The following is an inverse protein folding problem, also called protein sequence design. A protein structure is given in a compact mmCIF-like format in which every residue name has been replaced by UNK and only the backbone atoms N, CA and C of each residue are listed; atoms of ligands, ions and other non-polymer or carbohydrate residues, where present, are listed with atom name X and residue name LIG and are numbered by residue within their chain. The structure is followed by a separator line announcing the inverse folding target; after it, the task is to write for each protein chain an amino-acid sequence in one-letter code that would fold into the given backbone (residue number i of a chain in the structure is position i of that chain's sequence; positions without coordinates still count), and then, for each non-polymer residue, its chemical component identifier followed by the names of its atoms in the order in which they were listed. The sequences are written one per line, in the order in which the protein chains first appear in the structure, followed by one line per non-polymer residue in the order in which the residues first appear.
data_IF_738372916099
#
_entry.id   IF_738372916099
#
_cell.length_a   1.000
_cell.length_b   1.000
_cell.length_c   1.000
_cell.angle_alpha   90.00
_cell.angle_beta   90.00
_cell.angle_gamma   90.00
#
_symmetry.space_group_name_H-M   'P 1'
#
loop_
_entity.id
_entity.type
_entity.pdbx_description
1 polymer ?
#
# COMPACT_ATOMS: atom_id res chain seq x y z
N UNK A 1 -48.76 -53.19 24.01
CA UNK A 1 -49.22 -51.96 24.42
C UNK A 1 -48.54 -50.82 23.64
N UNK A 2 -48.86 -50.33 22.56
CA UNK A 2 -50.11 -49.87 21.83
C UNK A 2 -49.53 -48.43 22.26
N UNK A 3 -49.43 -47.24 21.12
CA UNK A 3 -50.22 -47.53 19.71
C UNK A 3 -49.56 -46.59 18.40
N UNK A 4 -49.09 -47.21 17.11
CA UNK A 4 -49.91 -47.10 16.12
C UNK A 4 -50.03 -45.76 15.64
N UNK A 5 -49.40 -45.46 14.29
CA UNK A 5 -50.24 -44.94 13.18
C UNK A 5 -49.62 -45.39 11.79
N UNK A 6 -49.81 -46.00 11.31
CA UNK A 6 -49.75 -46.26 9.73
C UNK A 6 -50.28 -45.11 8.82
N UNK A 7 -49.41 -44.54 8.00
CA UNK A 7 -50.44 -44.06 6.49
C UNK A 7 -49.42 -44.91 5.60
N UNK A 8 -50.81 -44.86 4.56
CA UNK A 8 -49.89 -45.25 3.56
C UNK A 8 -49.58 -44.96 1.95
N UNK A 9 -49.19 -45.73 1.23
CA UNK A 9 -49.32 -45.37 -0.12
C UNK A 9 -49.21 -43.87 -0.91
N UNK A 10 -48.23 -43.65 -1.80
CA UNK A 10 -48.76 -43.98 -3.07
C UNK A 10 -47.04 -44.40 -3.82
N UNK A 11 -46.98 -45.32 -4.85
CA UNK A 11 -46.24 -45.20 -5.51
C UNK A 11 -46.17 -44.99 -7.28
N UNK A 12 -45.30 -44.06 -7.35
CA UNK A 12 -45.35 -43.29 -9.02
C UNK A 12 -44.14 -44.05 -9.59
N UNK A 13 -44.48 -44.58 -10.45
CA UNK A 13 -43.33 -44.93 -11.34
C UNK A 13 -43.30 -43.87 -12.72
N UNK A 14 -41.95 -43.42 -12.61
CA UNK A 14 -41.67 -42.68 -13.38
C UNK A 14 -40.42 -42.78 -14.40
N UNK A 15 -40.91 -43.55 -15.34
CA UNK A 15 -40.18 -43.46 -16.47
C UNK A 15 -39.39 -42.52 -17.14
N UNK A 16 -38.05 -42.70 -16.75
CA UNK A 16 -37.12 -41.59 -17.13
C UNK A 16 -36.55 -41.86 -18.76
N UNK A 17 -36.38 -41.29 -19.81
CA UNK A 17 -35.94 -41.75 -20.80
C UNK A 17 -34.38 -41.08 -20.89
N UNK A 18 -33.50 -42.14 -20.42
CA UNK A 18 -32.02 -41.26 -20.70
C UNK A 18 -31.98 -41.17 -22.06
N UNK A 19 -32.17 -39.63 -22.38
CA UNK A 19 -31.41 -38.96 -23.79
C UNK A 19 -30.02 -38.94 -23.14
N UNK A 20 -29.04 -40.19 -24.04
CA UNK A 20 -27.37 -40.08 -24.32
C UNK A 20 -27.01 -38.66 -25.48
N UNK A 21 -27.10 -37.51 -24.40
CA UNK A 21 -26.80 -36.37 -24.83
C UNK A 21 -25.29 -36.47 -25.34
N UNK A 22 -24.77 -36.93 -26.60
CA UNK A 22 -23.38 -36.64 -27.11
C UNK A 22 -23.07 -35.06 -27.19
N UNK A 23 -22.18 -34.89 -25.98
CA UNK A 23 -21.44 -33.75 -25.83
C UNK A 23 -20.23 -33.46 -27.24
N UNK A 24 -21.18 -32.81 -27.93
CA UNK A 24 -19.63 -32.38 -28.57
C UNK A 24 -19.02 -31.42 -28.08
N UNK A 25 -17.65 -31.80 -28.46
CA UNK A 25 -16.21 -31.63 -27.67
C UNK A 25 -15.89 -30.43 -28.64
N UNK A 26 -16.66 -28.79 -27.99
CA UNK A 26 -16.05 -27.98 -28.83
C UNK A 26 -14.35 -27.70 -28.55
N UNK A 27 -13.90 -27.42 -29.58
CA UNK A 27 -12.39 -27.07 -29.28
C UNK A 27 -11.95 -25.93 -28.77
N UNK A 28 -10.95 -26.57 -27.65
CA UNK A 28 -10.74 -25.52 -26.88
C UNK A 28 -10.41 -24.10 -27.44
N UNK A 29 -10.77 -23.07 -27.40
CA UNK A 29 -10.06 -21.98 -28.56
C UNK A 29 -8.83 -22.09 -27.09
N UNK A 30 -7.77 -22.00 -28.15
CA UNK A 30 -6.32 -21.96 -27.54
C UNK A 30 -6.52 -20.13 -27.42
N UNK A 31 -6.56 -19.52 -25.84
CA UNK A 31 -6.41 -18.40 -25.57
C UNK A 31 -5.14 -17.81 -26.15
N UNK A 32 -5.02 -17.21 -27.10
CA UNK A 32 -4.08 -16.31 -27.76
C UNK A 32 -3.22 -15.48 -26.52
N UNK A 33 -2.16 -16.21 -26.27
CA UNK A 33 -1.42 -15.26 -25.29
C UNK A 33 -1.26 -13.66 -25.99
N UNK A 34 -2.39 -12.98 -25.07
CA UNK A 34 -2.65 -11.37 -26.59
C UNK A 34 -0.99 -11.09 -26.26
N UNK A 35 -1.16 -10.28 -27.28
CA UNK A 35 -0.48 -9.07 -28.13
C UNK A 35 0.54 -8.14 -26.91
N UNK A 36 1.76 -8.66 -26.33
CA UNK A 36 2.43 -7.44 -25.61
C UNK A 36 2.17 -6.44 -25.39
N UNK A 37 0.84 -6.22 -24.16
CA UNK A 37 0.48 -5.01 -24.15
C UNK A 37 1.50 -3.86 -23.61
N UNK A 38 1.55 -3.01 -24.62
CA UNK A 38 2.86 -1.89 -24.09
C UNK A 38 2.42 -0.94 -22.67
N UNK A 39 3.19 -1.03 -22.06
CA UNK A 39 3.71 -0.48 -21.00
C UNK A 39 3.00 0.87 -21.49
N UNK A 40 1.33 1.44 -20.85
CA UNK A 40 0.84 3.00 -21.42
C UNK A 40 0.80 3.68 -19.93
N UNK A 41 0.85 5.11 -20.37
CA UNK A 41 1.07 6.15 -19.26
C UNK A 41 -0.62 7.08 -19.63
N UNK A 42 -1.26 7.20 -18.43
CA UNK A 42 -2.16 7.73 -17.91
C UNK A 42 -2.31 9.04 -17.63
N UNK A 43 -3.10 9.92 -17.91
CA UNK A 43 -3.09 11.43 -16.74
C UNK A 43 -4.84 11.27 -16.34
N UNK A 44 -4.64 11.11 -14.63
CA UNK A 44 -5.48 11.04 -13.65
C UNK A 44 -6.40 12.97 -14.13
N UNK A 45 -7.83 12.37 -13.89
CA UNK A 45 -8.43 13.76 -13.62
C UNK A 45 -8.07 14.57 -12.63
N UNK A 46 -7.86 15.49 -12.25
CA UNK A 46 -7.51 16.78 -11.27
C UNK A 46 -8.17 17.92 -11.59
N UNK A 47 -8.60 18.86 -10.56
CA UNK A 47 -9.18 20.10 -10.16
C UNK A 47 -8.02 21.14 -11.03
N UNK A 48 -9.09 21.93 -12.23
CA UNK A 48 -8.38 22.61 -13.11
C UNK A 48 -7.52 23.96 -12.38
N UNK A 49 -7.81 24.46 -11.04
CA UNK A 49 -7.48 25.68 -10.70
C UNK A 49 -6.13 24.80 -9.27
N UNK A 50 -5.81 23.66 -9.74
CA UNK A 50 -4.80 22.84 -8.43
C UNK A 50 -3.08 23.47 -9.37
N UNK A 51 -2.75 23.92 -8.55
CA UNK A 51 -1.31 24.31 -9.29
C UNK A 51 -0.08 22.94 -9.04
N UNK A 52 -0.71 21.87 -8.39
CA UNK A 52 0.09 20.33 -8.34
C UNK A 52 -0.88 19.67 -8.08
N UNK A 53 -0.70 18.24 -8.64
CA UNK A 53 -1.59 16.80 -8.02
C UNK A 53 -0.89 16.17 -8.00
N UNK A 54 -0.80 14.90 -7.17
CA UNK A 54 0.02 13.34 -6.93
C UNK A 54 -1.14 12.25 -7.39
N UNK A 55 -0.96 11.14 -7.53
CA UNK A 55 -1.24 10.13 -6.98
C UNK A 55 -0.46 8.92 -6.12
N UNK A 56 -0.84 9.30 -4.76
CA UNK A 56 0.09 8.72 -3.67
C UNK A 56 0.04 7.26 -3.36
N UNK A 57 -1.19 6.93 -3.79
CA UNK A 57 -1.36 5.11 -3.05
C UNK A 57 -2.68 4.71 -3.97
N UNK A 58 -2.56 3.42 -3.95
CA UNK A 58 -3.29 2.49 -5.02
C UNK A 58 -3.61 1.16 -3.92
N UNK A 59 -5.10 1.21 -4.11
CA UNK A 59 -5.11 -0.27 -3.16
C UNK A 59 -4.76 -1.42 -4.20
N UNK A 60 -4.50 -3.03 -3.48
CA UNK A 60 -4.20 -4.21 -4.48
C UNK A 60 -4.59 -4.41 -5.42
N UNK A 61 -6.34 -3.78 -4.98
CA UNK A 61 -7.04 -4.34 -6.66
C UNK A 61 -6.96 -3.12 -7.48
N UNK A 62 -6.70 -1.60 -7.38
CA UNK A 62 -6.36 -1.00 -8.23
C UNK A 62 -7.55 -0.25 -8.71
N UNK A 63 -9.03 -0.40 -7.90
CA UNK A 63 -9.67 0.35 -8.01
C UNK A 63 -9.91 1.86 -7.18
N UNK A 64 -9.04 2.08 -6.28
CA UNK A 64 -8.97 3.23 -5.59
C UNK A 64 -7.78 3.55 -5.46
N UNK A 65 -7.51 4.88 -5.66
CA UNK A 65 -6.28 5.92 -5.71
C UNK A 65 -6.31 6.36 -5.22
N UNK A 66 -5.59 7.21 -4.38
CA UNK A 66 -5.67 8.24 -3.31
C UNK A 66 -4.14 9.16 -3.52
N UNK A 67 -4.23 10.53 -3.42
CA UNK A 67 -3.24 11.15 -3.69
C UNK A 67 -3.49 12.72 -3.44
N UNK A 68 -2.95 13.80 -3.23
CA UNK A 68 -2.59 15.39 -3.09
C UNK A 68 -2.48 15.88 -4.13
N UNK A 69 -3.55 17.32 -3.57
CA UNK A 69 -3.09 18.29 -4.35
C UNK A 69 -3.06 19.95 -3.67
N UNK A 70 -3.01 20.34 -4.55
CA UNK A 70 -2.53 21.69 -3.94
C UNK A 70 -2.90 23.13 -5.00
N UNK A 71 -3.62 24.06 -4.29
CA UNK A 71 -4.45 25.11 -4.87
C UNK A 71 -3.71 26.39 -4.39
N UNK A 72 -3.38 27.00 -5.20
CA UNK A 72 -2.70 28.33 -5.03
C UNK A 72 -3.05 29.42 -5.05
N UNK A 73 -3.24 30.12 -4.46
CA UNK A 73 -4.57 31.43 -4.04
C UNK A 73 -3.42 32.86 -3.61
N UNK A 74 -4.15 33.97 -3.43
CA UNK A 74 -3.70 35.31 -3.37
C UNK A 74 -3.50 35.31 -2.10
N UNK A 75 -4.34 34.41 -1.33
CA UNK A 75 -5.01 34.07 0.26
C UNK A 75 -4.40 32.83 1.05
N UNK A 76 -3.29 32.25 0.09
CA UNK A 76 -2.23 31.11 0.56
C UNK A 76 -2.67 29.80 -0.17
N UNK A 77 -2.17 28.56 -0.08
CA UNK A 77 -1.91 27.20 -0.21
C UNK A 77 -3.33 26.54 0.59
N UNK A 78 -4.04 25.69 -0.62
CA UNK A 78 -4.56 25.22 0.36
C UNK A 78 -4.71 23.53 -0.11
N UNK A 79 -4.30 22.70 0.59
CA UNK A 79 -3.65 21.33 0.24
C UNK A 79 -5.20 20.30 0.19
N UNK A 80 -5.71 19.75 -0.74
CA UNK A 80 -6.90 18.87 -1.35
C UNK A 80 -6.06 17.23 -1.25
N UNK A 81 -7.46 16.81 -0.96
CA UNK A 81 -7.60 15.35 -0.95
C UNK A 81 -8.29 14.91 -2.03
N UNK A 82 -7.55 13.62 -2.76
CA UNK A 82 -7.84 13.39 -4.41
C UNK A 82 -8.16 11.95 -4.07
N UNK A 83 -9.10 11.74 -4.25
CA UNK A 83 -9.73 10.23 -4.33
C UNK A 83 -10.08 9.84 -5.92
N UNK A 84 -9.74 9.07 -6.38
CA UNK A 84 -9.92 8.61 -7.91
C UNK A 84 -10.85 6.96 -7.53
N UNK A 85 -12.35 6.69 -8.01
CA UNK A 85 -12.72 5.70 -7.79
C UNK A 85 -12.67 5.24 -9.36
N UNK A 86 -12.87 4.35 -9.64
CA UNK A 86 -13.14 3.48 -11.20
C UNK A 86 -12.58 5.27 -12.29
N UNK A 87 -11.69 5.95 -11.82
CA UNK A 87 -11.57 7.26 -13.09
C UNK A 87 -12.17 8.16 -12.64
N UNK A 88 -13.39 7.99 -11.71
CA UNK A 88 -13.80 9.43 -11.09
C UNK A 88 -13.54 10.17 -9.89
N UNK A 89 -13.15 10.97 -9.85
CA UNK A 89 -12.54 12.09 -9.04
C UNK A 89 -13.17 12.56 -7.95
N UNK A 90 -12.86 12.23 -6.80
CA UNK A 90 -14.03 12.97 -6.39
C UNK A 90 -12.22 14.19 -5.15
N UNK A 91 -13.47 15.45 -5.26
CA UNK A 91 -11.89 16.12 -3.85
C UNK A 91 -12.85 16.79 -3.23
N UNK A 92 -12.02 16.39 -1.99
CA UNK A 92 -12.21 16.72 -0.29
C UNK A 92 -11.11 17.50 -0.04
N UNK A 93 -11.78 18.87 0.29
CA UNK A 93 -11.17 20.04 1.03
C UNK A 93 -11.65 19.54 2.85
N UNK A 94 -9.98 20.08 3.34
CA UNK A 94 -9.74 19.49 5.02
C UNK A 94 -8.32 20.24 5.41
N UNK A 95 -9.13 20.86 6.92
CA UNK A 95 -7.94 22.29 7.22
C UNK A 95 -7.00 21.19 7.86
N UNK A 96 -7.10 19.81 8.44
CA UNK A 96 -6.19 18.82 8.61
C UNK A 96 -5.55 18.10 7.45
N UNK A 97 -5.63 17.65 6.36
CA UNK A 97 -5.33 17.33 5.37
C UNK A 97 -3.56 17.75 4.51
N UNK A 98 -2.80 17.16 4.60
CA UNK A 98 -1.73 17.44 4.05
C UNK A 98 -0.94 16.66 2.70
N UNK A 99 -0.41 15.43 3.84
CA UNK A 99 0.04 14.08 3.01
C UNK A 99 -0.82 12.89 2.75
N UNK A 100 -0.92 11.93 1.32
CA UNK A 100 -1.51 10.86 1.63
C UNK A 100 -0.96 9.68 1.94
N UNK A 101 -0.83 8.72 3.09
CA UNK A 101 0.32 7.74 3.17
C UNK A 101 -0.12 6.56 2.63
N UNK A 102 -1.54 6.23 2.57
CA UNK A 102 -1.93 4.69 1.81
C UNK A 102 -3.88 4.95 1.83
N UNK A 103 -4.17 3.85 1.24
CA UNK A 103 -5.46 3.66 0.93
C UNK A 103 -6.04 2.11 0.60
N UNK A 104 -6.58 1.59 1.37
CA UNK A 104 -7.14 -0.03 1.49
C UNK A 104 -7.98 -0.41 0.36
N UNK A 105 -8.81 -1.65 0.02
CA UNK A 105 -9.31 -2.11 -0.57
C UNK A 105 -11.02 -2.13 -0.21
N UNK A 106 -10.79 -1.37 0.51
CA UNK A 106 -12.56 -0.66 1.57
C UNK A 106 -12.42 0.86 0.72
N UNK A 107 -11.57 1.52 0.02
CA UNK A 107 -11.72 2.97 0.05
C UNK A 107 -11.44 3.96 0.86
N UNK A 108 -10.90 3.26 2.31
CA UNK A 108 -10.22 4.19 3.18
C UNK A 108 -8.57 4.54 2.68
N UNK A 109 -8.61 5.95 3.35
CA UNK A 109 -7.39 6.40 2.92
C UNK A 109 -6.97 6.84 4.06
N UNK A 110 -5.71 6.96 4.25
CA UNK A 110 -5.36 7.25 5.79
C UNK A 110 -4.04 8.43 5.35
N UNK A 111 -3.60 9.50 5.97
CA UNK A 111 -2.89 10.48 5.71
C UNK A 111 -2.50 11.14 6.86
N UNK A 112 -1.19 12.06 6.62
CA UNK A 112 -0.56 13.09 7.74
C UNK A 112 -1.11 14.07 7.53
N UNK A 113 -1.27 14.73 9.00
CA UNK A 113 -1.72 16.33 8.91
C UNK A 113 -0.76 17.09 9.98
N UNK A 114 -1.31 18.22 10.01
CA UNK A 114 -0.68 19.45 11.23
C UNK A 114 -1.79 19.63 12.06
N UNK A 115 -1.63 19.79 13.47
CA UNK A 115 -2.57 20.23 14.38
C UNK A 115 -2.03 20.48 15.60
N UNK A 116 -2.43 22.09 16.42
CA UNK A 116 -1.52 22.07 17.56
C UNK A 116 -0.62 21.73 17.67
N UNK A 117 0.04 22.05 16.43
CA UNK A 117 1.79 22.27 16.60
C UNK A 117 2.75 20.89 16.73
N UNK A 118 1.55 19.86 16.50
CA UNK A 118 2.03 18.29 16.27
C UNK A 118 1.44 17.94 15.05
N UNK A 119 2.45 16.55 14.98
CA UNK A 119 1.66 15.55 13.54
C UNK A 119 0.26 15.24 14.24
N UNK A 120 -0.74 15.49 13.32
CA UNK A 120 -2.40 14.90 13.17
C UNK A 120 -2.37 13.75 12.32
N UNK A 121 -2.61 12.44 12.55
CA UNK A 121 -2.62 11.31 11.70
C UNK A 121 -4.48 11.50 11.42
N UNK A 122 -4.93 11.31 10.35
CA UNK A 122 -6.37 10.92 9.95
C UNK A 122 -6.37 10.15 8.74
N UNK A 123 -7.84 9.86 8.89
CA UNK A 123 -8.36 8.97 7.89
C UNK A 123 -9.87 9.82 7.25
N UNK A 124 -9.81 9.03 5.90
CA UNK A 124 -10.48 9.26 4.97
C UNK A 124 -11.84 8.08 5.33
N UNK A 125 -12.96 8.13 5.54
CA UNK A 125 -14.11 7.02 5.03
C UNK A 125 -15.86 7.73 4.86
N UNK A 126 -16.28 6.93 4.12
CA UNK A 126 -17.64 7.65 4.18
C UNK A 126 -17.52 8.91 3.84
N UNK A 127 -17.12 9.83 2.76
CA UNK A 127 -17.22 11.12 2.60
C UNK A 127 -16.88 12.34 3.90
N UNK A 128 -16.33 11.78 5.19
CA UNK A 128 -15.48 12.16 5.91
C UNK A 128 -13.96 12.21 6.22
N UNK A 129 -12.97 12.84 6.96
CA UNK A 129 -11.67 12.77 6.97
C UNK A 129 -11.99 13.19 8.58
N UNK A 130 -11.34 11.95 9.47
CA UNK A 130 -11.55 12.31 10.81
C UNK A 130 -10.41 12.26 11.69
N UNK A 131 -9.46 13.33 12.13
CA UNK A 131 -8.51 12.93 12.92
C UNK A 131 -8.56 11.46 13.76
N UNK A 132 -7.12 10.84 13.50
CA UNK A 132 -6.99 9.36 14.30
C UNK A 132 -6.56 9.78 16.25
N UNK A 133 -6.87 8.72 17.29
CA UNK A 133 -6.54 9.13 18.61
C UNK A 133 -4.96 9.40 18.23
N UNK A 134 -4.39 10.56 19.28
CA UNK A 134 -3.39 10.59 19.83
C UNK A 134 -2.67 9.64 20.43
N UNK A 135 -1.40 9.01 20.81
CA UNK A 135 -0.95 8.88 22.56
C UNK A 135 -1.14 9.79 23.55
N UNK A 136 -0.92 9.69 24.26
CA UNK A 136 -1.09 10.69 25.64
C UNK A 136 0.16 11.74 25.42
N UNK A 137 0.97 11.71 24.70
CA UNK A 137 2.21 12.64 24.31
C UNK A 137 2.45 12.68 22.97
N UNK A 138 2.51 14.01 22.33
CA UNK A 138 3.16 14.45 21.21
C UNK A 138 2.17 13.80 19.75
N UNK A 139 2.59 14.28 18.88
CA UNK A 139 1.95 13.89 17.65
C UNK A 139 2.56 12.63 17.24
N UNK A 140 1.88 12.12 16.22
CA UNK A 140 2.13 10.61 15.69
C UNK A 140 1.64 10.93 13.81
N UNK A 141 2.52 9.63 13.16
CA UNK A 141 2.34 9.78 11.39
C UNK A 141 1.79 8.11 11.76
N UNK A 142 1.04 7.91 10.43
CA UNK A 142 0.50 7.06 9.78
C UNK A 142 1.64 6.70 8.67
N UNK A 143 1.64 5.10 8.05
CA UNK A 143 2.07 4.51 7.43
C UNK A 143 1.74 3.94 6.25
N UNK A 144 1.02 3.00 6.73
CA UNK A 144 0.09 2.32 5.90
C UNK A 144 -0.77 1.29 6.60
N UNK A 145 -1.92 0.75 6.09
CA UNK A 145 -3.55 0.43 6.31
C UNK A 145 -3.84 -0.75 5.45
N UNK A 146 -3.53 -2.34 6.37
CA UNK A 146 -4.32 -3.19 5.34
C UNK A 146 -5.77 -3.37 4.76
N UNK A 147 -6.21 -4.42 4.43
CA UNK A 147 -7.69 -4.51 4.06
C UNK A 147 -8.44 -4.75 5.33
N UNK A 148 -8.11 -5.27 6.51
CA UNK A 148 -9.12 -5.20 7.66
C UNK A 148 -9.26 -3.62 7.89
N UNK A 149 -8.28 -2.80 7.92
CA UNK A 149 -8.69 -1.34 8.26
C UNK A 149 -7.55 -0.89 9.32
N UNK A 150 -6.62 -1.86 9.95
CA UNK A 150 -6.08 -2.11 10.50
C UNK A 150 -4.49 -0.72 10.10
N UNK A 151 -4.03 0.50 11.02
CA UNK A 151 -3.28 1.21 10.42
C UNK A 151 -2.10 0.97 11.62
N UNK A 152 -0.80 1.45 10.69
CA UNK A 152 0.73 1.92 11.75
C UNK A 152 1.49 3.02 11.37
N UNK A 153 1.92 3.06 12.35
CA UNK A 153 2.63 4.08 12.08
C UNK A 153 3.46 4.25 13.30
N UNK A 154 3.82 5.85 13.67
CA UNK A 154 5.35 5.90 14.47
C UNK A 154 4.44 7.09 15.11
N UNK A 155 4.72 7.22 16.74
CA UNK A 155 5.27 8.46 17.40
C UNK A 155 6.00 8.21 18.29
N UNK A 156 5.62 9.10 19.32
CA UNK A 156 6.74 9.87 20.42
C UNK A 156 6.96 9.06 22.22
N UNK A 157 7.79 8.05 23.03
CA UNK A 157 7.28 7.62 24.00
C UNK A 157 7.04 8.67 25.08
N UNK A 158 6.02 9.45 25.94
CA UNK A 158 5.97 10.24 26.68
C UNK A 158 7.05 10.48 27.50
N UNK A 159 7.64 9.16 28.19
CA UNK A 159 8.67 8.90 29.17
C UNK A 159 10.06 9.39 28.68
N UNK A 160 10.35 8.61 27.79
CA UNK A 160 11.93 8.82 26.93
C UNK A 160 11.97 10.10 26.14
N UNK A 161 10.84 10.29 25.35
CA UNK A 161 11.06 11.17 23.95
C UNK A 161 11.14 9.99 22.75
N UNK A 162 11.84 8.76 23.08
CA UNK A 162 11.91 7.92 22.14
C UNK A 162 11.51 7.30 20.71
N UNK A 163 11.49 7.48 19.66
CA UNK A 163 10.47 6.88 18.87
C UNK A 163 9.67 5.59 18.90
N UNK A 164 8.53 5.35 19.07
CA UNK A 164 7.19 4.48 19.25
C UNK A 164 6.93 3.94 17.95
N UNK A 165 6.46 2.48 17.63
CA UNK A 165 5.70 2.01 16.73
C UNK A 165 4.14 1.63 17.20
N UNK A 166 3.34 2.22 16.53
CA UNK A 166 2.10 2.68 16.72
C UNK A 166 1.26 1.48 16.22
N UNK A 167 -0.14 1.06 16.44
CA UNK A 167 -1.52 0.52 16.02
C UNK A 167 -2.13 1.25 16.14
N UNK A 168 -3.34 1.37 15.14
CA UNK A 168 -4.72 1.93 15.07
C UNK A 168 -5.52 0.93 14.85
N UNK A 169 -5.91 0.24 15.56
CA UNK A 169 -7.16 -1.41 15.35
C UNK A 169 -8.09 -1.17 14.94
N UNK A 170 -8.87 -1.66 13.76
CA UNK A 170 -9.75 -1.31 13.48
C UNK A 170 -11.21 -1.87 14.39
N UNK A 171 -10.54 -2.47 15.03
CA UNK A 171 -11.65 -3.81 15.58
C UNK A 171 -12.00 -2.72 16.87
N UNK A 172 -11.39 -2.02 17.51
CA UNK A 172 -11.60 -0.53 18.27
C UNK A 172 -11.29 0.89 17.62
N UNK A 173 -12.04 1.41 17.21
CA UNK A 173 -11.91 2.54 16.79
C UNK A 173 -12.08 3.62 18.05
N UNK A 174 -11.27 4.79 17.75
CA UNK A 174 -11.12 5.63 18.84
C UNK A 174 -9.37 5.18 20.32
N UNK A 175 -8.94 3.83 19.47
CA UNK A 175 -7.18 3.66 20.20
C UNK A 175 -6.67 3.57 19.20
N UNK A 176 -5.59 3.64 20.09
CA UNK A 176 -3.90 3.34 19.77
C UNK A 176 -3.06 2.79 20.41
N UNK A 177 -2.28 1.86 20.05
CA UNK A 177 -1.53 0.90 20.77
C UNK A 177 0.14 1.40 20.71
N UNK A 178 0.96 1.39 21.40
CA UNK A 178 2.49 1.30 21.10
C UNK A 178 2.75 -0.42 20.98
N UNK A 179 3.18 -0.91 20.06
CA UNK A 179 3.74 -2.24 19.87
C UNK A 179 4.83 -2.30 20.33
N UNK A 180 4.66 -3.88 21.02
CA UNK A 180 6.08 -4.57 21.54
C UNK A 180 6.69 -4.92 20.17
N UNK A 181 7.67 -3.51 20.00
CA UNK A 181 8.86 -3.72 18.74
C UNK A 181 10.09 -3.05 19.90
N UNK A 182 11.00 -3.45 19.16
CA UNK A 182 12.59 -2.58 19.34
C UNK A 182 12.62 -1.21 19.91
N UNK A 183 13.24 -0.74 20.52
CA UNK A 183 13.76 0.06 21.04
C UNK A 183 13.59 1.73 19.89
N UNK A 184 13.54 2.72 19.72
CA UNK A 184 12.97 3.07 18.41
C UNK A 184 12.58 3.05 17.09
N UNK A 185 11.83 1.99 17.39
CA UNK A 185 10.61 1.38 16.50
C UNK A 185 9.66 2.53 15.60
N UNK A 186 9.89 2.54 14.56
CA UNK A 186 9.30 2.60 13.40
C UNK A 186 8.30 1.59 13.13
N UNK A 187 7.27 1.71 12.86
CA UNK A 187 5.97 0.80 11.48
C UNK A 187 6.12 1.24 10.64
N UNK A 188 6.57 0.75 9.15
CA UNK A 188 6.24 1.07 7.47
C UNK A 188 5.61 0.43 6.90
N UNK A 189 5.01 -0.99 7.20
CA UNK A 189 4.06 -1.48 6.69
C UNK A 189 3.47 -3.10 7.10
N UNK A 190 1.85 -2.78 7.01
CA UNK A 190 1.02 -3.65 7.91
C UNK A 190 0.74 -4.41 6.25
N UNK A 191 0.55 -5.82 6.41
CA UNK A 191 0.31 -6.85 5.49
C UNK A 191 -1.46 -7.46 6.53
N UNK A 192 -2.07 -7.48 5.49
CA UNK A 192 -3.36 -8.48 5.71
C UNK A 192 -4.04 -9.17 6.66
N UNK A 193 -2.94 -10.11 7.39
CA UNK A 193 -2.56 -10.92 7.70
C UNK A 193 -2.04 -10.26 9.27
N UNK A 194 -2.12 -9.26 9.16
CA UNK A 194 -1.63 -9.01 10.57
C UNK A 194 -0.02 -8.40 11.02
N UNK A 195 0.92 -8.98 9.92
CA UNK A 195 1.87 -8.87 9.98
C UNK A 195 2.76 -7.61 9.68
N UNK A 196 3.76 -7.14 11.16
CA UNK A 196 4.07 -5.41 10.64
C UNK A 196 5.76 -5.45 10.38
N UNK A 197 6.03 -4.92 9.47
CA UNK A 197 7.22 -4.18 9.58
C UNK A 197 7.82 -3.41 9.87
N UNK A 198 9.21 -3.16 10.15
CA UNK A 198 9.44 -1.90 10.33
C UNK A 198 11.04 -1.65 10.52
N UNK A 199 11.45 -0.17 10.92
CA UNK A 199 12.62 -0.02 11.00
C UNK A 199 13.24 0.10 12.68
N UNK A 200 14.18 0.24 13.11
CA UNK A 200 14.75 0.58 14.68
C UNK A 200 15.81 0.66 14.88
N UNK A 201 16.15 0.96 15.95
CA UNK A 201 17.57 1.58 16.65
C UNK A 201 18.01 2.67 16.15
N UNK A 202 19.08 3.21 16.91
CA UNK A 202 20.11 4.91 16.74
C UNK A 202 19.75 5.32 15.37
N UNK A 203 20.33 6.08 15.01
CA UNK A 203 20.48 6.66 13.88
C UNK A 203 22.45 6.15 13.34
N UNK A 204 22.68 5.58 12.67
CA UNK A 204 23.55 4.87 12.09
C UNK A 204 23.70 3.18 12.38
N UNK A 205 22.33 2.88 13.60
CA UNK A 205 22.19 1.33 13.76
C UNK A 205 20.91 0.94 13.19
N UNK A 206 20.75 1.40 12.26
CA UNK A 206 19.41 1.01 12.36
C UNK A 206 19.13 -0.32 10.97
N UNK A 207 18.08 -1.26 11.76
CA UNK A 207 17.75 -2.98 11.65
C UNK A 207 16.30 -2.79 11.13
N UNK A 208 16.30 -3.69 10.33
CA UNK A 208 14.67 -4.08 9.94
C UNK A 208 14.16 -5.14 10.99
N UNK A 209 12.59 -5.20 11.75
CA UNK A 209 11.96 -5.58 12.04
C UNK A 209 11.07 -6.03 12.05
N UNK A 210 10.29 -7.81 12.40
CA UNK A 210 9.24 -7.99 11.41
C UNK A 210 8.36 -8.02 12.89
N UNK A 211 7.22 -7.91 13.05
CA UNK A 211 6.05 -8.59 14.01
C UNK A 211 5.17 -9.83 13.54
N UNK A 212 5.26 -10.57 13.59
CA UNK A 212 3.85 -11.39 13.50
C UNK A 212 2.41 -11.28 14.31
N UNK A 213 1.61 -11.57 13.23
CA UNK A 213 0.18 -11.17 14.20
C UNK A 213 -0.54 -11.91 15.82
N UNK A 214 0.94 -12.98 15.94
CA UNK A 214 0.85 -13.78 17.32
C UNK A 214 1.89 -12.90 18.27
N UNK A 215 2.08 -11.49 17.97
CA UNK A 215 3.17 -10.78 18.23
C UNK A 215 4.51 -10.60 18.98
N UNK A 216 5.01 -11.81 17.98
CA UNK A 216 6.26 -12.14 18.17
C UNK A 216 7.05 -11.63 17.30
N UNK A 217 7.82 -11.21 17.74
CA UNK A 217 9.13 -9.82 16.85
C UNK A 217 10.37 -10.69 16.41
N UNK A 218 10.59 -10.68 15.51
CA UNK A 218 11.98 -11.32 14.93
C UNK A 218 12.38 -10.08 14.09
N UNK A 219 14.10 -10.27 13.94
CA UNK A 219 15.32 -9.89 13.15
C UNK A 219 14.75 -9.72 11.84
N UNK A 220 14.68 -8.96 10.98
CA UNK A 220 14.78 -8.87 9.18
C UNK A 220 16.38 -8.81 9.02
N UNK A 221 17.18 -9.43 8.46
CA UNK A 221 18.81 -9.24 8.47
C UNK A 221 18.89 -9.69 7.63
N UNK A 222 20.21 -8.99 6.89
CA UNK A 222 20.77 -9.16 5.34
C UNK A 222 22.52 -9.42 6.00
N UNK A 223 22.97 -10.70 6.19
CA UNK A 223 23.74 -10.94 6.84
C UNK A 223 24.82 -10.31 6.17
N UNK A 224 25.90 -9.55 6.92
CA UNK A 224 27.33 -8.55 6.88
C UNK A 224 26.21 -7.18 6.31
N UNK A 225 24.98 -6.90 6.22
CA UNK A 225 24.44 -5.47 6.70
C UNK A 225 25.43 -4.68 7.39
N UNK A 226 25.46 -3.50 7.59
CA UNK A 226 25.93 -2.40 8.89
C UNK A 226 24.25 -1.65 9.01
N UNK A 227 23.42 -1.36 7.93
CA UNK A 227 22.30 -0.69 8.36
C UNK A 227 21.35 -1.84 7.57
N UNK A 228 20.13 -1.24 7.89
CA UNK A 228 19.40 -2.03 7.04
C UNK A 228 17.64 -0.87 6.98
N UNK A 229 17.17 -0.81 6.46
CA UNK A 229 15.74 -0.11 6.69
C UNK A 229 14.66 -0.75 5.68
N UNK A 230 13.27 -0.55 6.14
CA UNK A 230 12.40 -0.79 5.56
C UNK A 230 11.73 -0.20 4.77
N UNK A 231 11.21 0.34 3.62
CA UNK A 231 10.30 1.39 3.20
C UNK A 231 8.53 0.58 3.11
N UNK A 232 8.78 -0.28 2.48
CA UNK A 232 7.17 -0.97 2.44
C UNK A 232 6.61 -2.41 2.86
N UNK A 233 5.90 -3.37 2.94
CA UNK A 233 5.48 -4.45 3.05
C UNK A 233 3.95 -4.68 1.90
N UNK A 234 3.93 -5.73 1.32
CA UNK A 234 2.47 -6.51 0.82
C UNK A 234 2.81 -7.72 0.86
N UNK A 235 1.70 -8.81 0.78
CA UNK A 235 1.77 -10.13 0.82
C UNK A 235 2.71 -10.63 1.65
N UNK A 236 3.84 -11.31 1.14
CA UNK A 236 4.74 -11.85 1.59
C UNK A 236 5.90 -11.36 1.34
N UNK A 237 5.93 -10.39 1.17
CA UNK A 237 7.00 -9.45 0.96
C UNK A 237 7.04 -8.22 1.60
N UNK A 238 8.64 -7.58 2.01
CA UNK A 238 8.92 -6.57 1.87
C UNK A 238 10.20 -6.03 1.63
N UNK A 239 10.28 -4.32 0.80
CA UNK A 239 11.19 -4.11 0.72
C UNK A 239 11.64 -2.89 1.03
N UNK A 240 12.98 -2.34 1.10
CA UNK A 240 13.89 -1.26 1.92
C UNK A 240 15.45 -1.23 1.32
N UNK A 241 16.62 -0.81 2.08
CA UNK A 241 18.04 -0.65 1.59
C UNK A 241 18.82 -1.38 2.52
N UNK A 242 19.42 -2.10 2.40
CA UNK A 242 20.56 -1.86 3.42
C UNK A 242 22.23 -2.10 2.68
N UNK A 243 23.34 -1.38 3.87
CA UNK A 243 24.58 -1.13 3.37
C UNK A 243 25.68 -2.15 3.66
N UNK A 244 25.74 -2.63 2.52
CA UNK A 244 26.68 -3.67 2.32
C UNK A 244 28.19 -3.54 2.37
N UNK A 245 28.54 -2.13 2.42
CA UNK A 245 29.39 -1.35 2.59
C UNK A 245 30.14 -1.42 1.04
N UNK A 246 29.39 -1.03 -0.10
CA UNK A 246 29.30 -0.59 -2.02
C UNK A 246 29.05 1.38 -1.50
N UNK A 247 29.34 1.20 -2.84
CA UNK A 247 29.10 2.83 -2.89
C UNK A 247 27.81 3.53 -2.88
N UNK A 248 26.67 2.43 -2.80
CA UNK A 248 25.59 3.04 -2.77
C UNK A 248 24.99 1.63 -1.99
N UNK A 249 23.53 1.76 -0.67
CA UNK A 249 22.93 0.80 -0.22
C UNK A 249 22.40 -0.14 -1.38
N UNK A 250 22.28 -1.13 -1.38
CA UNK A 250 21.86 -2.34 -2.04
C UNK A 250 20.30 -2.33 -2.00
N UNK A 251 19.56 -2.49 -3.24
CA UNK A 251 17.99 -2.78 -2.45
C UNK A 251 17.57 -3.71 -2.16
N UNK A 252 16.67 -3.79 -1.46
CA UNK A 252 16.50 -5.71 -1.12
C UNK A 252 14.67 -5.95 -0.81
N UNK A 253 14.88 -7.19 -1.34
CA UNK A 253 13.14 -7.50 -0.99
C UNK A 253 13.17 -8.89 0.36
N UNK A 254 13.00 -8.79 1.15
CA UNK A 254 12.51 -9.98 2.21
C UNK A 254 11.52 -11.17 1.89
N UNK A 255 11.65 -12.19 2.02
CA UNK A 255 10.34 -13.00 2.01
C UNK A 255 9.99 -13.04 3.30
N UNK A 256 8.70 -12.53 3.71
CA UNK A 256 8.35 -12.78 5.09
C UNK A 256 8.17 -13.53 6.02
N UNK A 257 7.67 -15.11 4.87
CA UNK A 257 7.51 -16.31 5.23
C UNK A 257 8.63 -17.38 6.15
N UNK A 258 10.12 -16.87 5.64
CA UNK A 258 11.06 -17.57 6.01
C UNK A 258 12.58 -16.68 5.98
N UNK A 259 12.03 -15.38 6.00
CA UNK A 259 13.42 -14.54 6.25
C UNK A 259 14.25 -14.57 5.54
N UNK A 260 14.23 -14.93 4.25
CA UNK A 260 15.51 -14.94 2.73
C UNK A 260 15.20 -13.82 2.25
N UNK A 261 16.30 -13.11 2.07
CA UNK A 261 16.45 -12.36 0.89
C UNK A 261 16.75 -12.10 -0.41
N UNK A 262 16.46 -11.32 -1.27
CA UNK A 262 17.33 -11.18 -2.62
C UNK A 262 17.54 -9.09 -2.94
N UNK A 263 18.48 -9.18 -3.50
CA UNK A 263 18.53 -8.03 -4.45
C UNK A 263 17.62 -7.56 -5.46
N UNK A 264 17.22 -6.35 -5.60
CA UNK A 264 16.79 -5.74 -6.63
C UNK A 264 17.63 -4.93 -7.45
N UNK A 265 17.15 -4.97 -8.40
CA UNK A 265 17.92 -3.96 -9.46
C UNK A 265 18.50 -2.74 -8.70
N UNK A 266 20.31 -2.53 -8.80
CA UNK A 266 21.00 -0.82 -7.96
C UNK A 266 20.35 -0.06 -9.05
N UNK A 267 19.56 -0.38 -10.58
CA UNK A 267 19.03 1.11 -11.12
C UNK A 267 17.57 1.89 -10.38
N UNK A 268 17.28 1.19 -9.33
CA UNK A 268 16.37 1.87 -8.46
C UNK A 268 17.06 3.09 -7.66
N UNK A 269 16.97 4.34 -7.61
CA UNK A 269 17.52 4.65 -6.45
C UNK A 269 16.77 4.71 -5.50
N UNK A 270 15.60 4.84 -5.17
CA UNK A 270 15.30 4.51 -4.23
C UNK A 270 13.73 3.59 -4.16
N UNK A 271 13.44 2.97 -3.23
CA UNK A 271 12.03 2.15 -3.05
C UNK A 271 11.08 3.17 -2.33
N UNK A 272 10.04 3.29 -3.01
CA UNK A 272 8.69 3.83 -2.74
C UNK A 272 7.58 2.22 -2.10
N UNK A 273 7.77 1.50 -2.93
CA UNK A 273 6.39 0.20 -2.35
C UNK A 273 6.78 -1.11 -3.47
N UNK A 274 5.88 -2.05 -2.94
CA UNK A 274 5.85 -3.01 -3.31
C UNK A 274 4.29 -4.26 -3.08
N UNK A 275 4.42 -4.94 -4.18
CA UNK A 275 3.00 -5.43 -4.23
C UNK A 275 3.00 -7.11 -3.39
N UNK A 276 2.03 -7.65 -3.59
CA UNK A 276 1.79 -8.77 -3.17
C UNK A 276 3.09 -9.92 -4.15
N UNK A 277 2.75 -9.69 -4.80
CA UNK A 277 3.59 -10.42 -6.22
C UNK A 277 5.10 -10.23 -6.22
N UNK A 278 5.46 -9.45 -5.27
CA UNK A 278 6.90 -8.42 -4.84
C UNK A 278 7.33 -8.55 -5.93
N UNK A 279 6.76 -7.54 -7.16
CA UNK A 279 7.20 -6.39 -7.80
C UNK A 279 7.31 -5.02 -6.90
N UNK A 280 8.18 -4.52 -7.00
CA UNK A 280 8.64 -3.40 -6.33
C UNK A 280 9.28 -1.91 -7.51
N UNK A 281 8.61 -0.82 -7.24
CA UNK A 281 8.44 0.41 -8.02
C UNK A 281 9.67 1.44 -6.76
N UNK A 282 10.04 2.46 -7.64
CA UNK A 282 11.20 3.47 -7.43
C UNK A 282 11.27 4.38 -8.70
N UNK A 283 11.08 5.60 -7.95
CA UNK A 283 11.96 6.98 -9.08
C UNK A 283 10.90 6.60 -10.58
N UNK A 284 11.62 6.18 -11.32
CA UNK A 284 10.50 6.30 -12.85
C UNK A 284 10.86 4.62 -13.21
N UNK A 285 10.83 3.95 -12.26
CA UNK A 285 10.92 2.34 -12.33
C UNK A 285 10.14 1.36 -11.74
N UNK A 286 10.40 0.34 -12.63
CA UNK A 286 9.38 -0.82 -11.44
C UNK A 286 10.39 -2.36 -11.94
N UNK A 287 10.71 -3.13 -10.63
CA UNK A 287 11.66 -4.06 -10.80
C UNK A 287 10.98 -5.56 -10.22
N UNK A 288 11.45 -6.64 -10.80
CA UNK A 288 11.46 -7.71 -10.32
C UNK A 288 12.69 -8.73 -10.54
N UNK A 289 12.97 -8.60 -8.78
CA UNK A 289 14.14 -9.09 -8.86
C UNK A 289 15.24 -8.15 -9.19
N UNK A 290 16.36 -8.77 -9.32
CA UNK A 290 17.98 -7.78 -9.76
C UNK A 290 17.05 -6.97 -11.53
N UNK A 291 16.09 -7.50 -12.30
CA UNK A 291 16.25 -6.34 -13.31
C UNK A 291 14.86 -5.55 -12.77
N UNK A 292 15.34 -4.10 -14.01
CA UNK A 292 14.03 -2.78 -13.22
C UNK A 292 13.70 -2.71 -15.19
N UNK A 293 12.85 -2.42 -15.11
CA UNK A 293 12.74 -1.61 -16.49
C UNK A 293 12.25 0.14 -16.12
N UNK A 294 12.10 1.09 -17.27
CA UNK A 294 11.82 2.81 -17.02
C UNK A 294 10.65 2.57 -17.64
N UNK A 295 9.88 3.38 -16.55
CA UNK A 295 8.39 3.66 -17.49
C UNK A 295 8.43 4.50 -18.07
N UNK A 296 7.31 4.20 -19.00
CA UNK A 296 7.04 5.81 -20.30
C UNK A 296 6.62 6.56 -19.70
N UNK A 297 6.85 7.69 -20.35
CA UNK A 297 6.60 9.28 -19.79
C UNK A 297 7.76 10.56 -19.37
N UNK A 298 8.94 9.52 -19.17
CA UNK A 298 10.28 10.98 -19.21
C UNK A 298 9.95 11.25 -20.63
N UNK A 299 11.17 12.28 -20.67
CA UNK A 299 11.82 13.66 -21.62
C UNK A 299 12.11 14.38 -21.28
N UNK A 300 12.85 15.26 -22.57
CA UNK A 300 13.33 16.47 -22.40
C UNK A 300 12.77 17.39 -21.47
N UNK A 301 13.10 17.62 -20.13
CA UNK A 301 12.63 18.83 -19.22
C UNK A 301 11.04 18.30 -18.63
N UNK A 302 11.25 16.48 -18.72
CA UNK A 302 9.81 15.80 -18.38
C UNK A 302 10.21 14.62 -17.18
N UNK A 303 9.59 14.47 -15.91
CA UNK A 303 10.04 13.77 -15.41
C UNK A 303 8.90 12.71 -14.98
N UNK A 304 9.17 11.34 -14.55
CA UNK A 304 7.82 10.78 -13.69
C UNK A 304 8.91 10.32 -12.49
N UNK A 305 7.14 9.77 -11.78
CA UNK A 305 7.89 9.60 -10.41
C UNK A 305 6.52 8.12 -9.98
N UNK A 306 7.12 7.22 -9.25
CA UNK A 306 6.30 5.86 -8.97
C UNK A 306 6.17 6.32 -7.89
N UNK A 307 5.22 5.99 -6.68
CA UNK A 307 4.70 6.08 -5.55
C UNK A 307 3.58 4.88 -5.21
N UNK A 308 2.94 4.43 -5.81
CA UNK A 308 2.55 2.95 -5.49
C UNK A 308 2.54 1.75 -6.14
N UNK A 309 2.33 0.20 -6.19
CA UNK A 309 1.44 -0.67 -6.83
C UNK A 309 0.53 -1.42 -6.44
N UNK A 310 0.23 -1.68 -7.55
CA UNK A 310 -1.56 -2.49 -6.92
C UNK A 310 -0.89 -3.97 -7.35
N UNK A 311 -1.65 -5.02 -6.88
CA UNK A 311 -1.39 -6.16 -7.12
C UNK A 311 -1.58 -6.65 -8.72
N UNK A 312 -2.52 -6.26 -9.51
CA UNK A 312 -2.98 -6.14 -10.62
C UNK A 312 -1.99 -5.35 -11.67
N UNK A 313 -0.64 -4.76 -11.26
CA UNK A 313 0.17 -4.49 -11.94
C UNK A 313 0.20 -2.71 -12.23
N UNK A 314 -0.79 -2.52 -11.82
CA UNK A 314 -1.58 -1.02 -12.33
C UNK A 314 -0.54 -0.06 -10.98
N UNK A 315 0.25 0.76 -11.45
CA UNK A 315 1.57 1.49 -11.20
C UNK A 315 0.89 3.52 -10.96
N UNK A 316 0.72 3.88 -9.42
CA UNK A 316 0.23 5.41 -9.84
C UNK A 316 1.80 6.01 -9.21
N UNK A 317 1.54 7.39 -9.33
CA UNK A 317 2.50 8.88 -9.20
C UNK A 317 2.31 10.16 -9.67
N UNK A 318 3.45 10.31 -10.54
CA UNK A 318 3.19 11.69 -11.43
C UNK A 318 4.45 11.88 -12.23
N UNK A 319 3.69 12.81 -13.37
CA UNK A 319 4.75 13.48 -14.34
C UNK A 319 4.73 14.87 -14.03
N UNK A 320 5.93 15.19 -13.62
CA UNK A 320 6.52 16.74 -13.98
C UNK A 320 6.98 17.44 -15.33
N UNK A 321 6.34 17.82 -15.76
CA UNK A 321 6.76 18.53 -16.90
C UNK A 321 6.78 20.55 -17.00
N UNK A 322 7.44 20.39 -17.57
CA UNK A 322 8.02 21.98 -17.08
C UNK A 322 7.60 23.27 -15.81
N UNK A 323 8.00 22.01 -14.33
CA UNK A 323 7.64 22.36 -13.54
C UNK A 323 5.86 22.20 -12.92
N UNK A 324 5.18 21.63 -13.70
CA UNK A 324 3.97 21.32 -13.71
C UNK A 324 3.53 19.90 -13.13
N UNK A 325 3.09 19.31 -12.49
CA UNK A 325 3.08 18.36 -11.35
C UNK A 325 1.98 17.94 -11.93
N UNK A 326 1.50 16.54 -12.20
CA UNK A 326 -0.02 15.90 -12.63
C UNK A 326 0.21 14.60 -12.46
N UNK A 327 -0.74 14.05 -11.72
CA UNK A 327 -1.31 12.70 -11.53
C UNK A 327 -1.24 11.84 -12.61
N UNK A 328 -0.66 10.79 -12.41
CA UNK A 328 -0.56 9.82 -13.63
C UNK A 328 -1.11 7.90 -12.65
N UNK A 329 -0.99 7.25 -13.90
CA UNK A 329 -0.98 5.74 -13.91
C UNK A 329 -0.57 5.27 -15.13
N UNK A 330 0.17 4.06 -14.62
CA UNK A 330 0.57 3.09 -15.43
C UNK A 330 -0.23 1.85 -15.81
N UNK A 331 -0.35 1.04 -16.98
CA UNK A 331 -0.89 0.07 -17.05
C UNK A 331 -0.05 -0.97 -17.97
N UNK A 332 -0.54 -2.54 -17.88
CA UNK A 332 0.65 -3.37 -18.88
C UNK A 332 2.00 -2.87 -18.61
N UNK A 333 2.60 -2.68 -17.65
CA UNK A 333 3.91 -3.16 -16.93
C UNK A 333 4.01 -4.33 -16.04
#
# INVERSE_FOLDING_TARGET
MNRIARRTLVAGAAAGLLAASVAGATPAAAASHGATALCGISALPYPADASRATADAIDPTGRFIAGSGLRVSDTGSQPLLLIWMRGELTTVESPIVDTVADVNARGVVIGNGYGDGTGLPWRYRGGKVEPLPLPSTGGARVSAINRAGDIVGTGQDPQTGGTVALLWPAARPGTVEVLDAPADAVAEGINDDGTVVGTAGAFDEWTTWLRRPDGTVEPLTVPGARIAFAAAAAGQWAVGQADLGGMSPANIRWNLRDGSYSELSAELPWLEDVNARGVAVGSDRVSVGATSRVLPGSGERTSVGTRAIADNGSIVGFRNSYGQVTPVRWTGC
#
